data_IF_860645997420
#
_entry.id   IF_860645997420
#
_cell.length_a   1.000
_cell.length_b   1.000
_cell.length_c   1.000
_cell.angle_alpha   90.00
_cell.angle_beta   90.00
_cell.angle_gamma   90.00
#
_symmetry.space_group_name_H-M   'P 1'
#
loop_
_entity.id
_entity.type
_entity.pdbx_description
1 polymer ?
#
# COMPACT_ATOMS: atom_id res chain seq x y z
N UNK A 1 23.67 -16.01 -1.66
CA UNK A 1 22.39 -14.78 -2.02
C UNK A 1 21.72 -15.01 -3.78
N UNK A 2 20.28 -14.99 -3.90
CA UNK A 2 19.91 -15.04 -5.03
C UNK A 2 19.76 -13.81 -5.76
N UNK A 3 20.47 -13.19 -6.49
CA UNK A 3 20.35 -12.33 -7.13
C UNK A 3 20.27 -12.21 -8.35
N UNK A 4 19.13 -11.66 -8.59
CA UNK A 4 17.68 -11.54 -9.54
C UNK A 4 18.85 -11.01 -10.95
N UNK A 5 18.42 -11.42 -12.21
CA UNK A 5 18.70 -10.75 -13.44
C UNK A 5 17.74 -9.97 -14.44
N UNK A 6 16.46 -10.33 -14.03
CA UNK A 6 15.56 -9.35 -14.53
C UNK A 6 14.63 -9.31 -13.45
N UNK A 7 14.04 -7.46 -13.17
CA UNK A 7 12.48 -7.71 -12.29
C UNK A 7 12.31 -6.92 -13.20
N UNK A 8 10.31 -7.55 -12.99
CA UNK A 8 9.44 -6.25 -13.85
C UNK A 8 8.96 -5.38 -12.56
N UNK A 9 8.47 -4.28 -13.20
CA UNK A 9 7.64 -3.65 -12.38
C UNK A 9 5.89 -3.66 -13.06
N UNK A 10 5.13 -3.40 -12.82
CA UNK A 10 3.59 -3.54 -12.98
C UNK A 10 3.07 -2.43 -12.57
N UNK A 11 2.63 -1.09 -13.55
CA UNK A 11 2.41 0.12 -12.84
C UNK A 11 3.38 1.18 -12.84
N UNK A 12 3.28 2.12 -13.69
CA UNK A 12 4.50 3.45 -13.47
C UNK A 12 3.92 4.32 -13.53
N UNK A 13 2.93 4.37 -12.32
CA UNK A 13 2.59 5.53 -11.27
C UNK A 13 3.83 6.00 -10.36
N UNK A 14 3.73 7.09 -9.40
CA UNK A 14 5.52 7.65 -8.81
C UNK A 14 5.98 6.78 -7.98
N UNK A 15 5.12 5.68 -7.44
CA UNK A 15 5.57 4.64 -6.50
C UNK A 15 6.46 3.71 -7.28
N UNK A 16 5.74 2.83 -8.60
CA UNK A 16 6.26 2.44 -9.57
C UNK A 16 8.05 2.62 -9.59
N UNK A 17 7.63 3.83 -10.61
CA UNK A 17 8.65 4.30 -10.52
C UNK A 17 9.87 4.83 -10.05
N UNK A 18 9.69 5.02 -8.91
CA UNK A 18 10.33 5.15 -7.45
C UNK A 18 11.17 3.13 -7.16
N UNK A 19 10.37 2.57 -6.93
CA UNK A 19 10.98 1.12 -6.55
C UNK A 19 11.68 0.86 -8.00
N UNK A 20 11.20 1.04 -8.96
CA UNK A 20 12.30 0.53 -10.21
C UNK A 20 13.76 1.00 -10.42
N UNK A 21 13.75 2.27 -9.51
CA UNK A 21 15.03 3.40 -9.36
C UNK A 21 15.64 2.66 -7.64
N UNK A 22 15.19 2.46 -7.07
CA UNK A 22 15.49 1.36 -6.17
C UNK A 22 16.38 0.08 -6.35
N UNK A 23 15.41 -0.46 -7.47
CA UNK A 23 15.53 -1.99 -8.09
C UNK A 23 16.98 -2.04 -8.40
N UNK A 24 16.75 -0.86 -9.46
CA UNK A 24 18.02 -0.85 -10.76
C UNK A 24 19.29 -0.72 -9.90
N UNK A 25 19.16 -0.16 -8.32
CA UNK A 25 21.06 -0.55 -7.70
C UNK A 25 20.84 -1.84 -7.88
N UNK A 26 20.21 -2.96 -7.29
CA UNK A 26 20.97 -4.17 -7.01
C UNK A 26 20.46 -4.90 -8.15
N UNK A 27 19.68 -4.86 -9.34
CA UNK A 27 19.24 -5.53 -10.50
C UNK A 27 19.97 -5.68 -11.56
N UNK A 28 20.03 -6.22 -12.72
CA UNK A 28 20.98 -6.07 -13.96
C UNK A 28 20.12 -5.23 -15.19
N UNK A 29 18.82 -5.47 -14.65
CA UNK A 29 17.43 -5.31 -15.47
C UNK A 29 15.96 -5.03 -14.87
N UNK A 30 15.65 -3.87 -14.88
CA UNK A 30 14.69 -3.45 -14.31
C UNK A 30 13.47 -3.37 -15.44
N UNK A 31 12.43 -4.26 -16.24
CA UNK A 31 11.84 -3.49 -16.97
C UNK A 31 9.99 -2.74 -16.35
N UNK A 32 9.61 -1.78 -16.59
CA UNK A 32 8.40 -1.14 -15.98
C UNK A 32 7.50 -1.18 -17.26
N UNK A 33 6.08 -1.87 -17.18
CA UNK A 33 5.21 -1.12 -17.78
C UNK A 33 4.10 -0.38 -17.30
N UNK A 34 4.27 0.65 -18.39
CA UNK A 34 3.41 1.62 -18.20
C UNK A 34 1.86 1.46 -18.90
N UNK A 35 0.84 1.69 -18.15
CA UNK A 35 -0.27 2.20 -19.46
C UNK A 35 -0.11 3.39 -19.86
N UNK A 36 0.10 4.28 -19.70
CA UNK A 36 0.29 5.56 -20.44
C UNK A 36 1.71 5.41 -21.71
N UNK A 37 1.28 6.07 -22.79
CA UNK A 37 2.14 5.81 -23.86
C UNK A 37 3.06 7.09 -23.41
N UNK A 38 2.45 8.75 -22.97
CA UNK A 38 3.41 9.46 -22.85
C UNK A 38 4.59 9.45 -21.12
N UNK A 39 4.41 8.16 -20.61
CA UNK A 39 5.73 7.73 -19.51
C UNK A 39 6.36 6.71 -20.19
N UNK A 40 6.15 6.05 -21.47
CA UNK A 40 7.16 5.18 -21.97
C UNK A 40 8.02 6.43 -22.82
N UNK A 41 7.24 7.42 -23.65
CA UNK A 41 7.90 8.37 -24.62
C UNK A 41 9.02 9.06 -23.62
N UNK A 42 8.25 10.12 -22.32
CA UNK A 42 9.25 10.56 -21.52
C UNK A 42 10.50 9.95 -20.56
N UNK A 43 10.50 8.73 -20.41
CA UNK A 43 11.30 7.68 -20.33
C UNK A 43 12.30 7.35 -21.67
N UNK A 44 11.91 7.14 -22.56
CA UNK A 44 12.59 7.07 -23.58
C UNK A 44 13.46 7.97 -23.70
N UNK A 45 12.95 9.33 -24.25
CA UNK A 45 13.65 10.73 -24.31
C UNK A 45 14.64 11.34 -23.32
N UNK A 46 14.00 11.37 -21.96
CA UNK A 46 14.18 12.17 -21.36
C UNK A 46 14.92 11.73 -19.81
N UNK A 47 14.49 10.75 -20.26
CA UNK A 47 14.81 9.73 -18.59
C UNK A 47 14.59 10.07 -17.24
N UNK A 48 12.83 10.20 -17.70
CA UNK A 48 12.36 10.62 -16.54
C UNK A 48 11.07 10.43 -16.99
N UNK A 49 10.42 10.43 -15.93
CA UNK A 49 8.83 9.75 -15.66
C UNK A 49 8.28 11.44 -15.29
N UNK A 50 8.19 12.40 -16.49
CA UNK A 50 7.71 13.75 -15.94
C UNK A 50 6.12 13.99 -16.08
N UNK A 51 4.91 12.53 -15.69
CA UNK A 51 4.13 12.93 -15.66
C UNK A 51 3.07 12.52 -13.85
N UNK A 52 4.48 11.35 -13.60
CA UNK A 52 4.04 10.98 -12.33
C UNK A 52 4.93 11.13 -11.24
N UNK A 53 6.18 11.28 -11.73
CA UNK A 53 7.89 11.64 -10.75
C UNK A 53 8.42 12.35 -11.43
N UNK A 54 8.23 13.80 -11.54
CA UNK A 54 9.23 14.76 -12.23
C UNK A 54 9.86 15.19 -11.62
N UNK A 55 11.51 15.58 -12.63
CA UNK A 55 12.63 16.00 -12.21
C UNK A 55 13.43 15.00 -11.57
N UNK A 56 13.39 13.34 -11.28
CA UNK A 56 14.11 12.53 -10.81
C UNK A 56 14.25 11.63 -12.41
N UNK A 57 15.72 11.47 -12.03
CA UNK A 57 16.15 10.77 -12.96
C UNK A 57 16.29 9.71 -13.62
N UNK A 58 15.98 8.35 -14.30
CA UNK A 58 15.42 6.83 -14.50
C UNK A 58 16.68 6.56 -15.09
N UNK A 59 17.72 5.66 -13.97
CA UNK A 59 19.06 4.88 -13.83
C UNK A 59 18.81 4.25 -15.71
N UNK A 60 20.15 3.85 -16.15
CA UNK A 60 20.08 3.33 -17.85
C UNK A 60 19.26 2.09 -18.00
N UNK A 61 19.68 1.00 -16.71
CA UNK A 61 19.35 -0.71 -16.72
C UNK A 61 17.42 -0.43 -15.96
N UNK A 62 16.89 0.45 -16.45
CA UNK A 62 15.33 0.94 -15.98
C UNK A 62 14.84 1.13 -17.72
N UNK A 63 13.97 -0.03 -18.10
CA UNK A 63 13.72 0.09 -19.38
C UNK A 63 11.87 0.34 -18.81
N UNK A 64 11.27 1.27 -19.89
CA UNK A 64 9.74 1.34 -19.82
C UNK A 64 8.91 1.03 -21.42
N UNK A 65 7.92 0.48 -21.20
CA UNK A 65 6.99 -0.26 -22.22
C UNK A 65 5.15 -0.41 -21.98
N UNK A 66 4.89 -0.26 -23.02
CA UNK A 66 3.47 -0.81 -22.75
C UNK A 66 3.00 -1.83 -23.12
N UNK A 67 4.14 -2.93 -23.34
CA UNK A 67 4.15 -4.36 -23.64
C UNK A 67 4.42 -4.85 -22.52
N UNK A 68 3.58 -5.89 -22.35
CA UNK A 68 3.45 -6.71 -20.90
C UNK A 68 4.32 -7.90 -21.14
N UNK A 69 4.35 -8.12 -22.43
CA UNK A 69 5.30 -9.50 -23.02
C UNK A 69 6.54 -8.97 -22.79
N UNK A 70 6.95 -7.97 -23.21
CA UNK A 70 8.20 -7.44 -23.29
C UNK A 70 8.95 -7.43 -21.83
N UNK A 71 8.23 -6.63 -21.18
CA UNK A 71 8.11 -6.46 -20.07
C UNK A 71 8.22 -7.64 -18.61
N UNK A 72 7.29 -8.58 -19.03
CA UNK A 72 7.26 -9.54 -18.17
C UNK A 72 8.25 -10.75 -18.73
N UNK A 73 9.04 -10.86 -19.95
CA UNK A 73 9.43 -12.46 -20.70
C UNK A 73 10.36 -12.16 -19.86
N UNK A 74 10.93 -13.28 -18.69
CA UNK A 74 12.18 -13.49 -18.34
C UNK A 74 12.25 -12.86 -17.35
N UNK A 75 11.39 -12.68 -16.75
CA UNK A 75 11.24 -11.41 -14.94
C UNK A 75 11.66 -13.01 -14.07
N UNK A 76 12.04 -12.36 -12.99
CA UNK A 76 12.24 -13.72 -11.84
C UNK A 76 11.56 -13.26 -10.81
N UNK A 77 11.03 -11.71 -11.05
CA UNK A 77 9.92 -11.34 -9.65
C UNK A 77 9.58 -10.10 -10.25
N UNK A 78 7.88 -10.26 -10.26
CA UNK A 78 7.53 -8.85 -10.83
C UNK A 78 6.54 -8.45 -9.04
N UNK A 79 6.89 -7.00 -9.75
CA UNK A 79 6.58 -6.07 -8.34
C UNK A 79 5.04 -4.91 -8.80
N UNK A 80 3.97 -5.41 -8.49
CA UNK A 80 3.02 -4.98 -8.34
C UNK A 80 2.27 -3.87 -7.85
N UNK A 81 2.14 -2.69 -8.71
CA UNK A 81 2.21 -1.44 -7.89
C UNK A 81 0.86 -0.61 -8.91
N UNK A 82 -0.38 -1.39 -8.91
CA UNK A 82 -1.54 -0.80 -9.01
C UNK A 82 -2.64 -1.19 -8.39
N UNK A 83 -3.51 -0.19 -8.11
CA UNK A 83 -4.56 -0.06 -7.15
C UNK A 83 -5.45 -1.54 -7.26
N UNK A 84 -5.95 -2.24 -5.89
CA UNK A 84 -6.55 -3.47 -5.71
C UNK A 84 -7.69 -3.94 -6.61
N UNK A 85 -8.05 -2.81 -6.48
CA UNK A 85 -9.36 -3.03 -7.63
C UNK A 85 -9.19 -3.31 -8.98
N UNK A 86 -8.32 -2.78 -9.10
CA UNK A 86 -7.26 -3.55 -10.95
C UNK A 86 -6.25 -4.56 -10.94
N UNK A 87 -6.20 -5.29 -9.70
CA UNK A 87 -5.21 -6.10 -9.68
C UNK A 87 -5.07 -7.17 -10.87
N UNK A 88 -6.87 -7.86 -10.13
CA UNK A 88 -7.28 -9.29 -11.07
C UNK A 88 -7.51 -9.18 -12.04
N UNK A 89 -7.87 -8.20 -12.78
CA UNK A 89 -7.92 -8.32 -14.25
C UNK A 89 -6.38 -8.02 -15.00
N UNK A 90 -5.65 -7.12 -14.62
CA UNK A 90 -4.51 -6.66 -14.85
C UNK A 90 -3.39 -8.01 -14.58
N UNK A 91 -3.33 -8.49 -13.43
CA UNK A 91 -3.02 -9.70 -13.42
C UNK A 91 -2.93 -11.12 -14.38
N UNK A 92 -4.63 -11.10 -14.22
CA UNK A 92 -5.22 -12.54 -15.16
C UNK A 92 -4.54 -12.31 -16.52
N UNK A 93 -5.03 -11.21 -17.17
CA UNK A 93 -4.55 -10.71 -18.71
C UNK A 93 -2.89 -10.86 -18.71
N UNK A 94 -1.95 -10.76 -17.80
CA UNK A 94 -0.58 -11.00 -17.69
C UNK A 94 0.19 -12.41 -17.23
N UNK A 95 -0.87 -13.00 -17.06
CA UNK A 95 -0.42 -14.28 -16.45
C UNK A 95 0.96 -15.13 -17.60
N UNK A 96 0.19 -15.21 -18.73
CA UNK A 96 0.62 -16.17 -19.87
C UNK A 96 1.99 -15.51 -19.91
N UNK A 97 2.77 -14.04 -19.67
CA UNK A 97 3.81 -14.10 -20.00
C UNK A 97 4.84 -14.23 -18.57
N UNK A 98 3.98 -14.50 -17.89
CA UNK A 98 5.11 -14.77 -16.34
C UNK A 98 5.48 -15.73 -16.63
N UNK A 99 6.89 -15.78 -16.10
CA UNK A 99 8.01 -17.29 -15.49
C UNK A 99 6.89 -18.01 -14.62
N UNK A 100 7.52 -19.24 -14.67
CA UNK A 100 7.12 -20.50 -14.26
C UNK A 100 7.87 -19.59 -12.99
N UNK A 101 7.25 -19.60 -11.65
CA UNK A 101 8.31 -19.79 -10.26
C UNK A 101 8.87 -18.27 -10.02
N UNK A 102 8.23 -17.29 -10.74
CA UNK A 102 8.74 -16.15 -10.43
C UNK A 102 7.93 -15.34 -9.32
N UNK A 103 8.64 -14.83 -8.33
CA UNK A 103 8.40 -13.79 -6.97
C UNK A 103 7.02 -12.96 -7.55
N UNK A 104 6.11 -13.04 -7.06
CA UNK A 104 4.83 -12.09 -6.99
C UNK A 104 5.09 -10.91 -6.16
N UNK A 105 5.20 -9.58 -5.78
CA UNK A 105 5.51 -9.07 -4.65
C UNK A 105 4.25 -7.69 -5.04
N UNK A 106 3.19 -7.49 -4.26
CA UNK A 106 2.44 -6.49 -4.43
C UNK A 106 2.88 -5.44 -3.82
N UNK A 107 3.10 -3.97 -3.96
CA UNK A 107 3.12 -2.54 -3.76
C UNK A 107 2.28 -1.71 -3.40
N UNK A 108 0.60 -2.15 -4.19
CA UNK A 108 -0.41 -1.41 -3.72
C UNK A 108 -0.66 -1.47 -2.50
N UNK A 109 -1.35 -0.83 -1.86
CA UNK A 109 -2.12 -0.93 -0.39
C UNK A 109 -3.61 -1.03 -0.42
N UNK A 110 -4.36 -1.68 0.18
CA UNK A 110 -5.67 -2.01 0.13
C UNK A 110 -6.32 -3.70 0.30
N UNK A 111 -7.53 -3.66 0.50
CA UNK A 111 -8.55 -4.99 0.20
C UNK A 111 -9.47 -5.21 -0.86
N UNK A 112 -9.45 -6.19 -1.54
CA UNK A 112 -11.16 -6.19 -2.20
C UNK A 112 -11.82 -5.66 -1.71
N UNK A 113 -12.67 -5.10 -2.29
CA UNK A 113 -13.91 -4.44 -1.59
C UNK A 113 -14.54 -5.59 -1.66
N UNK A 114 -15.71 -6.04 -1.04
CA UNK A 114 -16.98 -7.15 -1.46
C UNK A 114 -16.23 -8.68 -1.08
N UNK A 115 -15.40 -9.21 -1.36
CA UNK A 115 -14.80 -10.42 -1.18
C UNK A 115 -13.64 -10.51 0.28
N UNK A 116 -12.78 -9.39 0.60
CA UNK A 116 -11.81 -9.32 1.73
C UNK A 116 -10.23 -10.14 1.01
N UNK A 117 -10.77 -10.40 -0.24
CA UNK A 117 -9.38 -11.05 -1.02
C UNK A 117 -8.12 -9.94 -0.60
N UNK A 118 -6.96 -10.39 0.18
CA UNK A 118 -5.28 -9.54 0.37
C UNK A 118 -5.29 -9.73 -1.22
N UNK A 119 -4.12 -8.28 -1.60
CA UNK A 119 -3.17 -8.64 -2.85
C UNK A 119 -2.31 -9.98 -3.14
N UNK A 120 -1.94 -10.59 -2.06
CA UNK A 120 -1.12 -11.93 -1.94
C UNK A 120 -2.26 -12.82 -2.64
N UNK A 121 -3.53 -13.35 -1.99
CA UNK A 121 -4.38 -14.23 -2.34
C UNK A 121 -5.28 -13.56 -4.32
N UNK A 122 -5.62 -12.41 -4.41
CA UNK A 122 -5.66 -12.29 -5.62
C UNK A 122 -4.71 -12.59 -6.47
N UNK A 123 -3.31 -12.32 -6.64
CA UNK A 123 -2.11 -12.67 -7.16
C UNK A 123 -2.28 -14.17 -7.62
N UNK A 124 -2.29 -15.16 -6.20
CA UNK A 124 -2.50 -16.35 -5.91
C UNK A 124 -3.36 -16.96 -7.34
N UNK A 125 -4.59 -16.56 -6.88
CA UNK A 125 -5.69 -16.84 -7.85
C UNK A 125 -5.38 -16.88 -9.70
N UNK A 126 -4.52 -15.68 -9.18
CA UNK A 126 -4.97 -15.22 -10.96
C UNK A 126 -2.90 -15.30 -11.69
N UNK A 127 -2.30 -15.95 -11.20
CA UNK A 127 -1.29 -16.41 -11.76
C UNK A 127 -0.78 -17.40 -10.95
N UNK A 128 -1.27 -18.56 -11.12
CA UNK A 128 -1.26 -20.23 -10.00
C UNK A 128 0.47 -20.69 -10.67
N UNK A 129 0.81 -20.35 -11.21
CA UNK A 129 2.44 -20.95 -11.86
C UNK A 129 3.76 -19.84 -10.96
N UNK A 130 3.01 -18.94 -10.41
CA UNK A 130 3.78 -18.19 -9.45
C UNK A 130 4.98 -18.76 -8.42
N UNK A 131 5.63 -18.50 -8.24
CA UNK A 131 6.79 -19.28 -7.03
C UNK A 131 6.38 -18.84 -5.56
N UNK A 132 6.38 -17.83 -5.19
CA UNK A 132 5.71 -17.30 -3.64
C UNK A 132 4.92 -15.80 -3.84
N UNK A 133 4.18 -15.04 -3.08
CA UNK A 133 3.19 -14.23 -3.15
C UNK A 133 3.59 -13.59 -1.67
N UNK A 134 3.11 -12.19 -2.24
CA UNK A 134 2.84 -11.09 -0.62
C UNK A 134 3.52 -9.66 -1.24
N UNK A 135 3.88 -9.05 -0.29
CA UNK A 135 3.75 -7.36 -0.39
C UNK A 135 4.71 -7.19 0.14
N UNK A 136 5.28 -5.76 -0.51
CA UNK A 136 6.05 -4.50 0.09
C UNK A 136 5.60 -3.39 0.71
N UNK A 137 5.75 -3.34 1.92
CA UNK A 137 5.00 -2.47 2.76
C UNK A 137 5.64 -1.44 3.50
N UNK A 138 5.47 -0.04 3.87
CA UNK A 138 6.21 0.85 4.49
C UNK A 138 5.94 2.37 4.57
N UNK A 139 5.95 3.03 5.11
CA UNK A 139 6.24 4.77 5.15
C UNK A 139 6.97 5.38 3.89
N UNK A 140 6.59 4.73 2.76
CA UNK A 140 7.23 4.87 2.03
C UNK A 140 6.44 6.38 0.66
N UNK A 141 7.02 7.86 1.05
CA UNK A 141 6.42 8.49 0.02
C UNK A 141 7.49 8.55 -0.81
N UNK A 142 6.62 8.43 -2.27
CA UNK A 142 7.65 8.03 -3.43
C UNK A 142 8.61 8.85 -4.23
N UNK A 143 8.26 10.09 -4.00
CA UNK A 143 9.55 11.21 -4.25
C UNK A 143 10.91 11.47 -3.42
N UNK A 144 10.13 11.43 -1.83
CA UNK A 144 11.33 11.23 -0.62
C UNK A 144 12.35 9.80 -1.07
N UNK A 145 11.56 8.78 -1.70
CA UNK A 145 12.60 7.27 -1.76
C UNK A 145 13.21 7.65 -2.94
N UNK A 146 12.47 8.33 -3.92
CA UNK A 146 13.21 8.35 -5.33
C UNK A 146 14.07 9.35 -5.52
N UNK A 147 14.40 10.46 -4.30
CA UNK A 147 15.12 11.31 -3.57
C UNK A 147 16.50 10.77 -3.02
N UNK A 148 16.28 9.50 -2.85
CA UNK A 148 17.34 8.75 -1.80
C UNK A 148 17.43 9.33 -0.47
N UNK A 149 16.11 10.13 0.27
CA UNK A 149 16.20 10.13 1.37
C UNK A 149 15.77 8.77 2.29
N UNK A 150 16.17 8.93 4.01
CA UNK A 150 16.17 7.05 4.40
C UNK A 150 14.64 7.40 4.80
N UNK A 151 14.70 5.85 3.77
CA UNK A 151 13.04 4.84 4.63
C UNK A 151 13.00 3.38 4.39
N UNK A 152 12.42 3.20 5.21
CA UNK A 152 12.18 1.65 5.79
C UNK A 152 10.61 0.91 4.91
N UNK A 153 11.26 -0.47 4.82
CA UNK A 153 9.72 -1.24 4.28
C UNK A 153 9.95 -2.70 4.89
N UNK A 154 9.05 -3.38 4.62
CA UNK A 154 9.01 -4.98 5.05
C UNK A 154 8.48 -5.39 3.56
N UNK A 155 8.84 -7.17 3.31
CA UNK A 155 8.27 -7.39 2.15
C UNK A 155 8.09 -8.94 2.79
N UNK A 156 7.16 -8.76 2.64
CA UNK A 156 6.35 -10.66 3.50
C UNK A 156 6.09 -11.53 1.72
N UNK A 157 6.48 -12.45 2.36
CA UNK A 157 6.24 -13.69 1.01
C UNK A 157 5.75 -14.78 1.93
N UNK A 158 5.38 -16.02 1.29
CA UNK A 158 4.97 -17.34 2.05
C UNK A 158 6.19 -18.01 2.30
N UNK A 159 7.13 -18.08 1.20
CA UNK A 159 8.40 -18.31 1.68
C UNK A 159 9.60 -17.26 2.11
N UNK A 160 9.60 -17.64 3.71
CA UNK A 160 11.18 -16.61 4.03
C UNK A 160 12.61 -16.42 3.39
N UNK A 161 12.77 -17.56 2.77
CA UNK A 161 13.93 -17.58 1.88
C UNK A 161 13.74 -16.23 0.20
N UNK A 162 12.74 -16.91 -0.26
CA UNK A 162 12.48 -15.48 -0.81
C UNK A 162 12.11 -14.36 -0.43
N UNK A 163 11.43 -13.35 0.80
CA UNK A 163 11.27 -12.63 1.22
C UNK A 163 12.76 -12.30 1.72
N UNK A 164 13.95 -12.66 1.95
CA UNK A 164 15.05 -12.37 1.88
C UNK A 164 15.63 -12.34 0.85
N UNK A 165 15.45 -12.68 -0.67
CA UNK A 165 16.05 -12.82 -1.54
C UNK A 165 15.31 -11.48 -1.99
N UNK A 166 13.74 -11.04 -1.87
CA UNK A 166 13.51 -10.03 -2.65
C UNK A 166 13.68 -8.95 -1.52
N UNK A 167 14.12 -8.63 -0.25
CA UNK A 167 14.52 -7.87 0.76
C UNK A 167 16.23 -7.21 -0.02
N UNK A 168 16.57 -8.20 -0.26
CA UNK A 168 18.18 -8.22 -0.94
C UNK A 168 18.33 -7.07 -2.19
N UNK A 169 17.17 -7.35 -2.64
CA UNK A 169 17.29 -7.05 -4.18
C UNK A 169 16.19 -5.23 -4.29
N UNK A 170 15.74 -5.22 -2.79
CA UNK A 170 15.27 -3.69 -2.85
C UNK A 170 16.05 -3.11 -1.94
N UNK A 171 16.73 -3.56 -1.00
CA UNK A 171 17.58 -2.85 0.05
C UNK A 171 18.85 -2.16 -0.24
N UNK A 172 18.62 -0.46 -0.07
CA UNK A 172 20.05 0.22 -0.04
C UNK A 172 20.39 0.64 1.03
N UNK A 173 21.72 1.76 1.25
CA UNK A 173 22.31 3.08 2.09
C UNK A 173 20.96 3.24 2.47
N UNK A 174 20.06 3.89 1.79
CA UNK A 174 18.83 4.88 2.23
C UNK A 174 17.32 4.45 2.35
N UNK A 175 17.47 2.80 1.89
CA UNK A 175 16.03 2.39 1.60
C UNK A 175 16.51 0.77 2.04
N UNK A 176 16.02 0.74 3.59
CA UNK A 176 16.14 -0.54 4.61
C UNK A 176 14.87 -1.08 3.88
N UNK A 177 15.27 -2.43 3.57
CA UNK A 177 14.15 -3.48 3.93
C UNK A 177 14.20 -4.62 4.44
N UNK A 178 12.96 -5.08 5.58
CA UNK A 178 13.23 -6.09 5.95
C UNK A 178 12.35 -7.58 5.38
N UNK A 179 13.28 -8.43 5.89
CA UNK A 179 11.99 -9.80 4.93
C UNK A 179 11.04 -10.32 6.39
N UNK A 180 10.24 -10.74 6.10
CA UNK A 180 9.07 -11.47 6.65
C UNK A 180 8.68 -12.34 5.86
N UNK A 181 7.80 -13.63 6.53
CA UNK A 181 6.87 -14.43 6.67
C UNK A 181 5.39 -14.02 7.06
N UNK A 182 5.14 -13.57 7.24
CA UNK A 182 3.74 -12.73 7.78
C UNK A 182 3.36 -11.88 6.65
N UNK A 183 2.44 -12.67 5.54
CA UNK A 183 2.25 -11.81 4.47
C UNK A 183 0.70 -11.17 5.23
N UNK A 184 -0.03 -11.80 5.86
CA UNK A 184 -1.35 -11.36 6.44
C UNK A 184 -1.23 -10.02 6.97
N UNK A 185 -0.32 -9.98 8.13
CA UNK A 185 -0.13 -8.86 9.09
C UNK A 185 0.71 -7.64 7.99
N UNK A 186 1.00 -7.72 7.03
CA UNK A 186 2.09 -6.86 6.43
C UNK A 186 0.74 -6.08 5.59
N UNK A 187 0.18 -7.01 5.10
CA UNK A 187 -1.20 -6.38 3.89
C UNK A 187 -2.24 -6.03 4.87
N UNK A 188 -2.77 -6.53 5.41
CA UNK A 188 -3.98 -6.20 6.61
C UNK A 188 -3.22 -4.94 7.64
N UNK A 189 -1.99 -4.32 8.20
CA UNK A 189 -1.77 -3.05 8.39
C UNK A 189 -1.59 -2.03 7.68
N UNK A 190 -1.56 -2.12 6.21
CA UNK A 190 -1.21 -1.69 5.40
C UNK A 190 -2.39 -1.11 4.54
N UNK A 191 -3.06 -1.96 4.46
CA UNK A 191 -4.88 -1.82 4.37
C UNK A 191 -5.81 -0.90 5.11
N UNK A 192 -5.71 -1.28 6.54
CA UNK A 192 -6.61 -0.72 7.60
C UNK A 192 -6.09 0.92 8.32
N UNK A 193 -4.59 1.25 8.16
CA UNK A 193 -3.69 2.39 8.21
C UNK A 193 -4.40 3.33 8.29
N UNK A 194 -5.13 3.65 6.42
CA UNK A 194 -5.23 4.56 6.23
C UNK A 194 -7.21 4.72 6.75
N UNK A 195 -7.70 4.21 7.46
CA UNK A 195 -8.69 4.25 8.48
C UNK A 195 -8.55 4.68 9.77
N UNK A 196 -7.21 4.76 10.41
CA UNK A 196 -6.74 5.17 11.38
C UNK A 196 -6.12 6.99 11.09
N UNK A 197 -5.78 6.94 9.50
CA UNK A 197 -5.28 8.42 9.55
C UNK A 197 -6.62 9.34 9.50
N UNK A 198 -7.80 8.65 8.85
CA UNK A 198 -8.98 9.67 8.81
C UNK A 198 -9.56 9.59 10.08
N UNK A 199 -9.37 8.60 11.33
CA UNK A 199 -9.47 9.07 12.60
C UNK A 199 -8.95 9.80 12.86
N UNK A 200 -7.49 10.21 12.78
CA UNK A 200 -6.63 11.25 13.11
C UNK A 200 -6.91 12.86 13.14
N UNK A 201 -7.30 12.54 11.77
CA UNK A 201 -7.73 13.45 10.42
C UNK A 201 -8.97 14.44 11.41
N UNK A 202 -9.83 13.37 11.91
CA UNK A 202 -11.28 13.60 12.39
C UNK A 202 -11.22 14.13 13.63
N UNK A 203 -9.81 14.00 14.39
CA UNK A 203 -9.59 14.70 15.88
C UNK A 203 -9.09 15.71 15.43
N UNK A 204 -8.16 16.15 14.29
CA UNK A 204 -7.95 17.50 13.83
C UNK A 204 -9.04 18.61 13.62
N UNK A 205 -10.12 18.02 13.10
CA UNK A 205 -11.14 18.78 12.41
C UNK A 205 -12.09 19.34 13.52
N UNK A 206 -12.06 18.48 14.48
CA UNK A 206 -13.04 18.68 16.13
C UNK A 206 -12.35 19.31 17.09
N UNK A 207 -10.64 19.55 16.27
CA UNK A 207 -10.32 20.52 17.25
C UNK A 207 -10.12 19.86 18.94
N UNK A 208 -9.76 18.50 18.83
CA UNK A 208 -9.45 17.44 20.51
C UNK A 208 -8.66 17.47 20.84
N UNK A 209 -7.15 18.43 20.12
CA UNK A 209 -6.36 18.32 20.77
C UNK A 209 -4.93 16.96 20.53
N UNK A 210 -3.86 17.71 20.87
CA UNK A 210 -2.85 16.18 20.42
C UNK A 210 -3.20 15.00 21.26
N UNK A 211 -3.47 15.57 22.64
CA UNK A 211 -3.76 13.54 23.83
C UNK A 211 -4.74 12.90 22.98
N UNK A 212 -6.14 13.51 22.73
CA UNK A 212 -6.96 12.69 22.59
C UNK A 212 -6.62 11.96 21.04
N UNK A 213 -5.84 12.64 20.25
CA UNK A 213 -5.22 12.37 18.94
C UNK A 213 -4.62 11.15 19.13
N UNK A 214 -3.60 10.96 20.13
CA UNK A 214 -2.67 9.90 20.12
C UNK A 214 -3.39 8.56 20.56
N UNK A 215 -4.30 9.07 21.38
CA UNK A 215 -5.04 7.47 22.16
C UNK A 215 -5.96 7.08 20.91
N UNK A 216 -6.79 8.21 19.65
CA UNK A 216 -7.36 7.13 19.02
C UNK A 216 -6.36 6.53 17.94
N UNK A 217 -5.11 7.31 17.84
CA UNK A 217 -4.18 6.66 17.02
C UNK A 217 -3.64 5.41 17.72
N UNK A 218 -3.46 5.11 18.56
CA UNK A 218 -2.64 4.05 19.35
C UNK A 218 -3.96 2.69 19.54
N UNK A 219 -5.04 3.37 19.84
CA UNK A 219 -6.08 2.64 19.62
C UNK A 219 -6.85 1.86 18.20
N UNK A 220 -6.28 2.67 17.63
CA UNK A 220 -6.72 2.59 15.44
C UNK A 220 -5.59 1.37 15.56
N UNK A 221 -4.45 1.11 16.01
CA UNK A 221 -3.30 0.79 16.10
C UNK A 221 -3.85 -0.68 16.19
N UNK A 222 -3.86 -0.62 17.62
CA UNK A 222 -4.46 -1.72 18.03
C UNK A 222 -6.05 -2.62 17.28
N UNK A 223 -6.13 -2.17 16.23
CA UNK A 223 -7.44 -2.47 15.77
C UNK A 223 -7.45 -3.40 14.74
N UNK A 224 -6.16 -2.62 14.12
CA UNK A 224 -5.56 -3.21 12.97
C UNK A 224 -4.77 -4.09 13.71
N UNK A 225 -4.56 -4.26 14.72
CA UNK A 225 -3.49 -5.44 15.14
C UNK A 225 -4.70 -6.78 15.29
N UNK A 226 -5.67 -6.32 16.26
CA UNK A 226 -7.29 -7.57 16.27
C UNK A 226 -7.36 -8.03 14.69
N UNK A 227 -7.45 -6.93 13.97
CA UNK A 227 -8.26 -7.30 12.53
C UNK A 227 -7.07 -8.41 12.21
N UNK A 228 -5.61 -8.03 11.87
CA UNK A 228 -4.91 -9.36 11.63
C UNK A 228 -4.67 -10.46 12.18
N UNK A 229 -4.73 -10.26 13.54
CA UNK A 229 -4.47 -11.67 14.30
C UNK A 229 -5.55 -12.67 13.79
N UNK A 230 -6.99 -12.19 14.24
CA UNK A 230 -8.42 -12.71 13.55
C UNK A 230 -7.86 -13.53 12.24
N UNK A 231 -7.43 -12.88 11.44
CA UNK A 231 -6.86 -13.68 10.03
C UNK A 231 -5.37 -14.94 10.02
N UNK A 232 -5.17 -14.97 11.22
CA UNK A 232 -3.86 -15.49 11.32
C UNK A 232 -2.58 -14.74 11.43
N UNK A 233 -2.61 -13.35 11.53
CA UNK A 233 -1.07 -12.82 11.56
C UNK A 233 -0.53 -12.93 12.75
N UNK A 234 0.83 -13.19 12.55
CA UNK A 234 1.65 -13.21 14.11
C UNK A 234 1.60 -11.98 14.47
N UNK A 235 1.79 -12.13 16.15
CA UNK A 235 1.65 -11.12 17.05
C UNK A 235 3.13 -10.29 17.04
N UNK A 236 4.09 -10.66 16.76
CA UNK A 236 4.98 -9.99 16.71
C UNK A 236 5.29 -9.40 15.55
N UNK A 237 4.83 -9.48 14.49
CA UNK A 237 4.87 -8.58 13.55
C UNK A 237 4.58 -6.96 13.48
N UNK A 238 3.38 -6.99 14.56
CA UNK A 238 3.07 -5.30 14.81
C UNK A 238 4.48 -4.92 15.65
N UNK A 239 5.24 -5.50 16.22
CA UNK A 239 5.72 -4.99 17.35
C UNK A 239 7.04 -5.19 16.78
N UNK A 240 8.12 -6.10 16.00
CA UNK A 240 8.96 -5.79 15.23
C UNK A 240 9.05 -5.14 14.00
N UNK A 241 8.25 -5.24 13.35
CA UNK A 241 8.14 -4.63 11.84
C UNK A 241 8.05 -3.08 12.30
N UNK A 242 8.62 -2.32 12.58
CA UNK A 242 8.69 -0.34 12.53
C UNK A 242 8.28 0.03 11.41
N UNK A 243 8.38 -0.64 9.94
CA UNK A 243 7.80 -0.39 9.15
C UNK A 243 6.04 -0.15 8.99
N UNK A 244 5.35 -1.29 9.87
CA UNK A 244 4.17 -1.08 9.97
C UNK A 244 3.24 0.08 10.78
N UNK A 245 4.15 0.50 11.99
CA UNK A 245 3.79 1.50 12.75
C UNK A 245 3.88 2.72 12.30
N UNK A 246 5.32 2.50 11.76
CA UNK A 246 5.81 3.76 10.95
C UNK A 246 4.87 3.85 9.94
N UNK A 247 4.24 3.40 8.97
CA UNK A 247 3.18 3.76 7.87
C UNK A 247 2.07 4.28 8.44
N UNK A 248 1.55 4.14 9.65
CA UNK A 248 0.23 4.64 10.51
C UNK A 248 0.60 5.81 10.54
N UNK A 249 1.64 5.94 11.55
CA UNK A 249 2.29 7.47 12.31
C UNK A 249 2.91 8.72 10.98
N UNK A 250 3.32 8.29 9.60
CA UNK A 250 3.67 8.63 8.68
C UNK A 250 2.16 9.54 8.38
N UNK A 251 1.27 8.54 8.16
CA UNK A 251 0.08 8.70 7.24
C UNK A 251 -1.17 9.78 7.89
N UNK A 252 -0.92 9.55 9.72
CA UNK A 252 -1.54 10.28 10.13
C UNK A 252 -0.91 11.31 10.50
N UNK A 253 -0.02 11.89 10.59
CA UNK A 253 0.76 13.05 10.59
C UNK A 253 1.22 13.74 9.51
N UNK A 254 1.57 13.24 8.56
CA UNK A 254 1.53 14.20 7.07
C UNK A 254 0.23 15.07 6.68
N UNK A 255 0.84 16.45 6.46
CA UNK A 255 -0.08 17.04 6.07
C UNK A 255 -0.97 16.62 4.20
N UNK A 256 -0.01 15.87 4.04
CA UNK A 256 -0.07 15.82 2.42
C UNK A 256 -0.93 14.47 2.58
N UNK A 257 -0.86 13.87 3.75
CA UNK A 257 -2.03 12.71 3.60
C UNK A 257 -3.47 13.18 3.50
N UNK A 258 -3.94 12.65 2.18
CA UNK A 258 -5.46 12.00 1.48
C UNK A 258 -6.34 11.81 2.53
N UNK A 259 -6.22 11.29 3.33
CA UNK A 259 -6.80 10.26 4.10
C UNK A 259 -6.98 11.31 5.47
N UNK A 260 -5.97 11.48 6.10
CA UNK A 260 -5.92 12.11 7.21
C UNK A 260 -6.82 13.83 6.57
N UNK A 261 -6.56 14.32 5.61
CA UNK A 261 -7.48 15.51 5.24
C UNK A 261 -8.86 15.33 4.94
N UNK A 262 -9.03 14.43 4.40
CA UNK A 262 -10.44 14.05 4.33
C UNK A 262 -10.83 13.36 5.86
N UNK A 263 -10.36 12.86 7.01
CA UNK A 263 -10.54 13.10 8.16
C UNK A 263 -11.09 14.68 8.66
N UNK A 264 -9.91 15.17 7.89
CA UNK A 264 -10.18 16.76 9.25
C UNK A 264 -11.68 17.42 8.49
N UNK A 265 -11.71 16.88 7.00
CA UNK A 265 -13.28 17.70 6.48
C UNK A 265 -14.44 17.40 6.85
N UNK A 266 -14.40 15.92 7.74
CA UNK A 266 -15.67 14.89 8.11
C UNK A 266 -15.80 15.59 9.54
N UNK A 267 -14.40 15.53 10.37
CA UNK A 267 -14.22 16.43 11.67
C UNK A 267 -15.07 18.07 12.05
N UNK A 268 -14.33 18.55 10.99
CA UNK A 268 -15.28 19.76 10.33
C UNK A 268 -16.79 20.39 10.44
N UNK A 269 -17.10 19.07 9.79
CA UNK A 269 -18.50 18.85 10.00
C UNK A 269 -19.01 18.51 8.41
N UNK A 270 -17.97 18.01 7.51
CA UNK A 270 -18.67 18.32 6.00
C UNK A 270 -19.14 16.56 6.14
N UNK A 271 -19.82 16.22 4.95
CA UNK A 271 -20.50 14.90 4.43
C UNK A 271 -19.02 14.40 3.76
N UNK A 272 -19.59 12.98 3.72
CA UNK A 272 -18.43 12.03 3.46
C UNK A 272 -18.18 12.42 1.54
N UNK A 273 -19.72 13.05 1.13
CA UNK A 273 -19.61 13.17 -0.59
C UNK A 273 -18.58 14.44 -0.42
N UNK A 274 -19.38 15.72 0.34
CA UNK A 274 -18.29 16.67 -0.20
C UNK A 274 -17.07 16.77 0.24
N UNK A 275 -16.42 15.64 1.45
CA UNK A 275 -15.42 15.71 1.78
C UNK A 275 -14.66 14.78 0.23
N UNK A 276 -15.12 13.94 -0.05
CA UNK A 276 -14.86 13.74 -1.05
C UNK A 276 -14.39 14.53 -2.76
N UNK A 277 -15.59 14.98 -2.82
CA UNK A 277 -15.62 15.98 -4.08
C UNK A 277 -14.33 17.00 -3.84
N UNK A 278 -13.96 17.33 -3.09
CA UNK A 278 -12.59 17.97 -2.55
C UNK A 278 -11.07 17.70 -2.90
N UNK A 279 -11.57 16.16 -3.25
CA UNK A 279 -10.12 15.45 -3.45
C UNK A 279 -9.59 15.47 -5.35
N UNK A 280 -11.00 16.31 -6.09
CA UNK A 280 -10.41 16.52 -7.43
C UNK A 280 -10.26 15.21 -8.29
N UNK A 281 -11.11 14.01 -7.94
CA UNK A 281 -11.10 13.01 -8.81
C UNK A 281 -9.71 11.67 -7.85
N UNK A 282 -9.39 12.29 -7.22
CA UNK A 282 -7.96 11.39 -6.42
C UNK A 282 -8.71 10.56 -5.72
N UNK A 283 -8.07 9.24 -5.12
CA UNK A 283 -8.84 8.17 -4.23
C UNK A 283 -8.69 8.51 -3.20
N UNK A 284 -9.31 8.08 -1.90
CA UNK A 284 -9.00 8.55 -0.80
C UNK A 284 -9.35 6.62 -0.04
N UNK A 285 -8.23 5.79 0.09
CA UNK A 285 -8.54 4.81 0.45
C UNK A 285 -8.99 4.35 1.64
N UNK A 286 -8.98 5.51 2.93
CA UNK A 286 -9.50 5.43 3.81
C UNK A 286 -11.26 5.33 3.96
N UNK A 287 -11.67 6.17 3.20
CA UNK A 287 -13.12 5.52 2.64
C UNK A 287 -13.64 4.95 1.47
N UNK A 288 -12.70 4.41 1.13
CA UNK A 288 -13.10 3.15 0.15
C UNK A 288 -13.35 1.63 1.10
N UNK A 289 -12.07 1.51 2.03
CA UNK A 289 -11.71 0.76 3.12
C UNK A 289 -12.22 0.30 3.98
N UNK A 290 -13.26 1.50 4.37
CA UNK A 290 -13.88 1.71 5.72
C UNK A 290 -15.07 1.12 5.73
N UNK A 291 -16.03 0.64 4.30
CA UNK A 291 -17.01 -0.10 4.28
C UNK A 291 -16.68 -1.25 4.52
N UNK A 292 -16.05 -1.92 4.93
CA UNK A 292 -15.51 -3.05 4.64
C UNK A 292 -15.20 -3.31 6.53
N UNK A 293 -15.10 -2.74 7.26
CA UNK A 293 -14.56 -3.01 8.52
C UNK A 293 -16.25 -3.63 9.12
N UNK A 294 -17.01 -3.12 9.07
CA UNK A 294 -18.16 -3.60 9.59
C UNK A 294 -18.59 -4.56 9.23
N UNK A 295 -18.60 -5.39 7.84
CA UNK A 295 -18.78 -6.50 7.35
C UNK A 295 -17.60 -7.14 7.89
N UNK A 296 -15.96 -7.09 8.19
CA UNK A 296 -15.44 -7.19 8.78
C UNK A 296 -15.40 -7.80 10.73
N UNK A 297 -16.04 -7.14 10.93
CA UNK A 297 -16.65 -6.88 12.63
C UNK A 297 -17.63 -8.03 12.87
N UNK A 298 -18.44 -8.10 11.63
CA UNK A 298 -19.89 -8.51 11.90
C UNK A 298 -19.67 -10.20 11.29
N UNK A 299 -18.74 -10.35 10.61
CA UNK A 299 -17.95 -12.00 10.08
C UNK A 299 -17.10 -12.60 11.36
N UNK A 300 -16.01 -11.48 11.88
CA UNK A 300 -15.01 -12.11 12.61
C UNK A 300 -15.08 -11.96 13.79
N UNK A 301 -16.48 -11.43 14.47
CA UNK A 301 -16.75 -10.74 15.73
C UNK A 301 -15.95 -10.54 16.63
N UNK A 302 -14.96 -9.45 15.73
CA UNK A 302 -13.42 -8.45 16.37
C UNK A 302 -14.08 -6.81 16.39
N UNK A 303 -13.89 -6.68 17.55
CA UNK A 303 -14.81 -5.38 17.73
C UNK A 303 -13.59 -4.33 17.23
N UNK A 304 -14.35 -3.13 16.40
CA UNK A 304 -13.46 -2.35 15.50
C UNK A 304 -13.83 -0.92 15.94
N UNK A 305 -14.03 -0.90 16.79
CA UNK A 305 -15.11 0.54 17.76
C UNK A 305 -14.75 2.16 16.76
N UNK A 306 -13.30 2.23 16.80
CA UNK A 306 -12.83 3.36 16.00
C UNK A 306 -13.01 3.13 14.51
N UNK A 307 -12.98 2.09 13.61
CA UNK A 307 -13.14 2.43 11.92
C UNK A 307 -15.28 2.02 11.94
N UNK A 308 -15.82 1.25 12.81
CA UNK A 308 -17.15 1.00 12.60
C UNK A 308 -17.77 2.57 13.10
N UNK A 309 -17.52 3.24 13.89
CA UNK A 309 -17.68 4.74 14.01
C UNK A 309 -17.85 5.82 12.82
N UNK A 310 -16.59 5.42 12.57
CA UNK A 310 -16.39 6.38 11.31
C UNK A 310 -16.92 6.52 9.98
N UNK A 311 -17.01 4.45 9.74
CA UNK A 311 -18.13 4.16 8.79
C UNK A 311 -19.46 4.79 8.70
N UNK A 312 -20.13 4.32 10.42
CA UNK A 312 -21.37 5.19 10.23
C UNK A 312 -21.59 6.92 10.08
N UNK A 313 -20.70 7.05 10.38
CA UNK A 313 -20.12 8.85 10.36
C UNK A 313 -20.64 8.85 8.59
N UNK A 314 -19.70 8.49 7.64
CA UNK A 314 -19.18 8.41 6.85
C UNK A 314 -20.76 8.15 5.80
N UNK A 315 -21.39 7.00 6.13
CA UNK A 315 -23.00 6.84 5.88
C UNK A 315 -23.83 7.77 6.43
N UNK A 316 -23.91 8.50 7.22
CA UNK A 316 -24.79 9.92 7.84
C UNK A 316 -25.22 9.12 8.70
N UNK A 317 -25.53 7.99 9.53
CA UNK A 317 -26.03 7.35 10.30
C UNK A 317 -25.89 8.05 11.56
N UNK A 318 -24.94 8.65 12.54
CA UNK A 318 -24.70 9.17 13.41
C UNK A 318 -24.29 10.62 13.38
N UNK A 319 -23.58 11.35 14.42
CA UNK A 319 -23.42 12.89 14.02
C UNK A 319 -22.05 12.56 14.65
N UNK A 320 -21.33 13.97 14.68
CA UNK A 320 -19.64 13.91 15.23
C UNK A 320 -19.13 13.70 16.46
N UNK A 321 -20.31 13.56 17.21
CA UNK A 321 -20.26 14.12 18.69
C UNK A 321 -20.48 12.49 18.55
N UNK A 322 -21.77 11.88 18.49
CA UNK A 322 -21.67 9.64 18.26
C UNK A 322 -20.56 9.47 18.18
N UNK A 323 -20.05 9.56 16.99
CA UNK A 323 -18.88 9.36 16.76
C UNK A 323 -17.72 9.71 17.20
N UNK A 324 -17.47 10.37 18.00
CA UNK A 324 -15.71 10.46 18.92
C UNK A 324 -16.57 9.85 20.12
N UNK A 325 -17.69 9.84 20.41
CA UNK A 325 -17.95 9.43 21.86
C UNK A 325 -18.22 7.37 21.56
N UNK A 326 -18.47 6.94 20.37
CA UNK A 326 -18.19 5.36 20.22
C UNK A 326 -16.54 5.06 20.00
N UNK A 327 -15.99 5.82 19.31
CA UNK A 327 -14.36 5.85 19.61
C UNK A 327 -13.89 6.21 20.63
N UNK A 328 -13.93 6.53 21.46
CA UNK A 328 -13.29 6.69 22.72
C UNK A 328 -13.71 6.28 24.35
N UNK A 329 -14.91 4.90 23.94
CA UNK A 329 -15.22 3.94 24.72
C UNK A 329 -14.02 2.54 24.88
#
# INVERSE_FOLDING_TARGET
>A
MKKFKKVAVVGAGAWGSALSIILSKNVSHVAVWAREPEVVKSAAEKRENSVFLPNIKIPANVEFSNSAEDVLKGAEMVVWVVPVHFLQPTAKSFAPFIKKGALLVNAGKGIEIGTWRRPSEILRESVPQGGSFGSIMGPNIAFEVAQDKYAEAVVALDSRADAVAAADAFCTPSFRVRASDDVIGVEIGAALKNIVALAAGFCDGMKLGANTKAIVMARGFQEIYRAAASLGAWSDSFVKESAILGDVLTTCMSPDSRNRTTGERLGAGMSAEEAKARLGGRVCAGLETIQICRMFEDARHVPLPIMTALCDLSEGKIDRETCLKNMLK
#
